data_IF_154274263587
#
_entry.id   IF_154274263587
#
_cell.length_a   1.000
_cell.length_b   1.000
_cell.length_c   1.000
_cell.angle_alpha   90.00
_cell.angle_beta   90.00
_cell.angle_gamma   90.00
#
_symmetry.space_group_name_H-M   'P 1'
#
loop_
_entity.id
_entity.type
_entity.pdbx_description
1 polymer ?
#
# COMPACT_ATOMS: atom_id res chain seq x y z
N UNK A 1 10.19 -12.24 6.90
CA UNK A 1 9.60 -13.33 5.75
C UNK A 1 8.53 -13.72 7.02
N UNK A 2 8.71 -13.95 8.35
CA UNK A 2 7.89 -14.10 9.63
C UNK A 2 6.96 -13.13 9.23
N UNK A 3 7.05 -12.03 9.66
CA UNK A 3 5.87 -10.89 9.56
C UNK A 3 5.11 -11.50 8.32
N UNK A 4 5.72 -11.51 6.88
CA UNK A 4 4.67 -10.81 6.23
C UNK A 4 3.76 -12.55 6.02
N UNK A 5 4.36 -13.50 6.44
CA UNK A 5 3.75 -14.83 7.13
C UNK A 5 2.64 -14.98 7.87
N UNK A 6 3.34 -13.77 9.33
CA UNK A 6 1.92 -13.58 10.13
C UNK A 6 1.06 -12.95 9.45
N UNK A 7 0.79 -11.71 8.49
CA UNK A 7 -0.01 -10.73 7.83
C UNK A 7 -0.97 -12.10 7.29
N UNK A 8 -0.52 -12.61 6.43
CA UNK A 8 -1.17 -13.40 5.48
C UNK A 8 -2.00 -14.28 6.24
N UNK A 9 -1.88 -14.76 7.83
CA UNK A 9 -2.86 -15.34 8.86
C UNK A 9 -3.23 -14.86 9.49
N UNK A 10 -3.26 -13.03 9.77
CA UNK A 10 -4.09 -12.20 10.51
C UNK A 10 -5.46 -12.14 9.88
N UNK A 11 -6.36 -11.86 10.70
CA UNK A 11 -7.91 -11.63 10.45
C UNK A 11 -7.93 -10.24 10.14
N UNK A 12 -7.45 -9.46 9.80
CA UNK A 12 -7.64 -8.01 8.78
C UNK A 12 -9.19 -8.14 7.46
N UNK A 13 -9.65 -7.31 7.61
CA UNK A 13 -10.47 -7.06 6.13
C UNK A 13 -9.63 -6.01 5.49
N UNK A 14 -9.43 -5.18 6.12
CA UNK A 14 -9.05 -4.07 4.97
C UNK A 14 -7.14 -4.07 5.30
N UNK A 15 -6.36 -3.67 4.28
CA UNK A 15 -5.24 -3.62 4.56
C UNK A 15 -4.65 -2.19 3.59
N UNK A 16 -4.17 -1.19 3.28
CA UNK A 16 -3.93 0.02 3.10
C UNK A 16 -2.28 -0.38 2.84
N UNK A 17 -1.97 -0.83 1.82
CA UNK A 17 -0.27 -0.33 1.60
C UNK A 17 -0.30 0.72 0.64
N UNK A 18 0.86 1.60 2.27
CA UNK A 18 1.23 3.11 1.16
C UNK A 18 2.37 2.45 0.65
N UNK A 19 2.78 2.90 -0.92
CA UNK A 19 3.94 2.71 -1.44
C UNK A 19 4.48 4.58 -2.11
N UNK A 20 5.62 4.39 -2.70
CA UNK A 20 6.14 5.29 -3.08
C UNK A 20 5.94 5.77 -4.94
N UNK A 21 5.45 4.82 -5.60
CA UNK A 21 6.00 4.88 -6.86
C UNK A 21 7.11 4.63 -7.56
N UNK A 22 8.07 4.13 -7.08
CA UNK A 22 8.95 3.75 -7.69
C UNK A 22 9.15 1.96 -7.49
N UNK A 23 10.51 1.95 -8.27
CA UNK A 23 10.78 0.58 -8.80
C UNK A 23 11.26 -0.34 -8.12
N UNK A 24 11.56 -0.02 -7.39
CA UNK A 24 11.92 -0.58 -6.09
C UNK A 24 11.10 -0.73 -5.52
N UNK A 25 10.22 -0.30 -4.82
CA UNK A 25 9.28 -0.58 -4.18
C UNK A 25 7.85 -1.84 -4.67
N UNK A 26 7.74 -1.10 -5.99
CA UNK A 26 7.26 -2.29 -6.86
C UNK A 26 7.37 -3.60 -6.95
N UNK A 27 9.15 -3.70 -7.11
CA UNK A 27 9.91 -4.97 -7.51
C UNK A 27 9.57 -5.50 -5.84
N UNK A 28 9.89 -5.08 -4.70
CA UNK A 28 9.47 -5.58 -3.67
C UNK A 28 7.89 -6.53 -3.38
N UNK A 29 7.05 -5.61 -3.70
CA UNK A 29 5.60 -5.77 -3.62
C UNK A 29 5.09 -6.92 -4.90
N UNK A 30 5.69 -7.15 -5.84
CA UNK A 30 6.00 -8.11 -6.83
C UNK A 30 6.58 -9.69 -6.49
N UNK A 31 7.55 -9.33 -5.77
CA UNK A 31 8.52 -10.67 -6.00
C UNK A 31 7.83 -11.48 -4.80
N UNK A 32 8.26 -10.20 -3.32
CA UNK A 32 8.25 -10.86 -1.97
C UNK A 32 6.81 -10.72 -1.24
N UNK A 33 5.90 -9.64 -1.20
CA UNK A 33 4.88 -9.03 -0.55
C UNK A 33 3.25 -10.23 -1.23
N UNK A 34 3.24 -10.20 -2.42
CA UNK A 34 1.93 -10.48 -3.38
C UNK A 34 2.43 -12.28 -3.38
N UNK A 35 3.29 -12.54 -3.46
CA UNK A 35 3.77 -13.44 -3.41
C UNK A 35 3.41 -14.74 -1.91
N UNK A 36 3.16 -13.77 -0.97
CA UNK A 36 3.36 -14.42 0.84
C UNK A 36 1.74 -13.73 1.23
N UNK A 37 1.53 -12.74 0.65
CA UNK A 37 0.33 -11.87 1.23
C UNK A 37 -1.13 -12.20 0.47
N UNK A 38 -1.79 -12.57 0.66
CA UNK A 38 -3.05 -13.64 -0.69
C UNK A 38 -4.32 -12.36 -0.15
N UNK A 39 -4.35 -11.70 -1.48
CA UNK A 39 -5.25 -10.66 -1.52
C UNK A 39 -7.04 -11.38 -1.71
N UNK A 40 -7.67 -11.39 -1.52
CA UNK A 40 -9.27 -11.80 -2.53
C UNK A 40 -10.04 -10.62 -2.89
N UNK A 41 -9.30 -9.65 -2.74
CA UNK A 41 -9.97 -8.50 -3.44
C UNK A 41 -8.77 -7.23 -3.55
N UNK A 42 -8.03 -6.76 -4.80
CA UNK A 42 -7.00 -6.06 -5.16
C UNK A 42 -7.62 -4.30 -5.44
N UNK A 43 -7.54 -3.45 -4.77
CA UNK A 43 -8.12 -2.11 -5.03
C UNK A 43 -6.76 -1.20 -5.61
N UNK A 44 -6.73 -0.20 -6.51
CA UNK A 44 -6.08 -0.14 -7.40
C UNK A 44 -6.20 1.55 -6.95
N UNK A 45 -4.74 2.54 -6.95
CA UNK A 45 -4.28 3.83 -7.41
C UNK A 45 -4.47 3.67 -9.35
N UNK A 46 -5.87 3.55 -9.67
CA UNK A 46 -6.17 3.74 -11.56
C UNK A 46 -7.88 3.98 -11.08
N UNK A 47 -7.96 4.71 -12.54
CA UNK A 47 -9.78 5.41 -13.04
C UNK A 47 -9.86 3.42 -13.11
N UNK A 48 -11.35 2.89 -13.35
CA UNK A 48 -11.77 1.75 -13.65
C UNK A 48 -10.98 1.45 -14.82
N UNK A 49 -11.35 2.27 -16.45
CA UNK A 49 -11.07 2.54 -17.31
C UNK A 49 -10.01 2.45 -17.93
N UNK A 50 -8.70 2.58 -16.94
CA UNK A 50 -7.46 2.62 -16.69
C UNK A 50 -6.95 0.93 -17.02
N UNK A 51 -7.44 0.70 -15.46
CA UNK A 51 -7.31 -0.38 -15.11
C UNK A 51 -7.95 -1.74 -15.99
N UNK A 52 -8.97 -1.71 -16.73
CA UNK A 52 -9.90 -2.35 -17.80
C UNK A 52 -8.37 -2.28 -18.96
N UNK A 53 -8.24 -1.52 -19.56
CA UNK A 53 -7.55 -1.48 -20.42
C UNK A 53 -6.23 -1.68 -20.16
N UNK A 54 -5.39 -1.97 -18.92
CA UNK A 54 -4.60 -2.27 -18.44
C UNK A 54 -4.44 -4.34 -18.83
N UNK A 55 -5.53 -4.58 -18.32
CA UNK A 55 -5.77 -6.42 -18.16
C UNK A 55 -6.37 -6.57 -19.42
N UNK A 56 -6.85 -6.21 -19.99
CA UNK A 56 -7.07 -6.64 -21.78
C UNK A 56 -5.48 -6.35 -22.14
N UNK A 57 -4.43 -6.09 -22.42
CA UNK A 57 -3.67 -5.71 -22.96
C UNK A 57 -2.56 -6.82 -22.53
N UNK A 58 -2.30 -7.37 -20.82
CA UNK A 58 -2.05 -8.13 -20.14
C UNK A 58 -2.69 -9.70 -20.74
N UNK A 59 -3.96 -9.96 -20.61
CA UNK A 59 -4.59 -10.82 -21.52
C UNK A 59 -3.75 -11.43 -22.89
N UNK A 60 -3.69 -10.26 -23.54
CA UNK A 60 -3.25 -10.05 -25.13
C UNK A 60 -2.26 -10.35 -25.29
N UNK A 61 -0.93 -10.64 -23.94
CA UNK A 61 0.00 -11.18 -24.42
C UNK A 61 1.07 -9.59 -24.57
N UNK A 62 0.51 -8.70 -24.84
CA UNK A 62 1.50 -7.41 -25.14
C UNK A 62 2.45 -6.77 -24.22
N UNK A 63 3.42 -7.46 -23.95
CA UNK A 63 4.52 -6.83 -23.12
C UNK A 63 4.90 -5.44 -23.36
N UNK A 64 4.74 -4.63 -24.65
CA UNK A 64 5.27 -3.35 -24.47
C UNK A 64 4.26 -2.37 -23.68
N UNK A 65 4.75 -1.63 -22.38
CA UNK A 65 4.01 -0.45 -21.73
C UNK A 65 5.29 0.05 -21.44
N UNK A 66 4.39 1.39 -21.30
CA UNK A 66 5.42 2.23 -20.45
C UNK A 66 6.01 1.91 -19.32
N UNK A 67 7.52 2.11 -18.96
CA UNK A 67 7.63 1.72 -17.62
C UNK A 67 6.74 1.99 -16.44
N UNK A 68 5.88 2.67 -16.28
CA UNK A 68 5.04 2.73 -15.11
C UNK A 68 3.91 1.63 -15.06
N UNK A 69 3.90 1.59 -16.44
CA UNK A 69 2.25 0.28 -16.40
C UNK A 69 2.84 -1.20 -16.08
N UNK A 70 4.61 -1.59 -16.71
CA UNK A 70 5.07 -2.64 -16.31
C UNK A 70 5.49 -3.17 -14.84
N UNK A 71 5.12 -2.22 -14.49
CA UNK A 71 5.71 -2.28 -12.68
C UNK A 71 4.49 -3.30 -11.87
N UNK A 72 3.13 -2.39 -12.46
CA UNK A 72 1.77 -2.62 -11.91
C UNK A 72 1.36 -3.94 -12.82
N UNK A 73 1.87 -3.86 -13.51
CA UNK A 73 1.77 -5.35 -14.44
C UNK A 73 2.35 -6.60 -13.15
N UNK A 74 3.57 -6.81 -12.95
CA UNK A 74 4.19 -7.64 -12.27
C UNK A 74 3.45 -7.60 -11.49
N UNK A 75 2.88 -6.59 -10.26
CA UNK A 75 2.33 -6.88 -8.87
C UNK A 75 0.70 -7.59 -9.60
N UNK A 76 0.14 -7.19 -10.67
CA UNK A 76 -1.17 -7.83 -10.73
C UNK A 76 -1.03 -9.39 -11.30
N UNK A 77 0.31 -9.99 -12.00
CA UNK A 77 -0.06 -11.26 -12.53
C UNK A 77 0.64 -11.71 -10.81
N UNK A 78 2.11 -11.52 -9.73
CA UNK A 78 1.59 -12.35 -9.10
C UNK A 78 0.80 -12.44 -8.11
N UNK A 79 -0.69 -11.12 -7.81
CA UNK A 79 -1.64 -11.37 -7.13
C UNK A 79 -2.11 -12.45 -7.64
N UNK A 80 -2.59 -12.49 -8.64
CA UNK A 80 -3.64 -13.60 -9.73
C UNK A 80 -2.86 -14.62 -9.64
N UNK A 81 -1.50 -15.06 -9.84
CA UNK A 81 -0.96 -16.18 -9.56
C UNK A 81 -0.99 -16.88 -8.22
N UNK A 82 -0.83 -15.63 -7.27
CA UNK A 82 -0.70 -15.79 -5.38
C UNK A 82 -2.79 -16.78 -5.38
N UNK A 83 -3.13 -15.71 -6.03
CA UNK A 83 -5.10 -16.21 -5.86
C UNK A 83 -5.82 -15.89 -7.04
N UNK A 84 -6.15 -16.66 -8.24
CA UNK A 84 -6.68 -16.79 -9.73
C UNK A 84 -8.53 -16.43 -9.76
N UNK A 85 -8.81 -16.31 -7.93
CA UNK A 85 -10.38 -15.62 -7.99
C UNK A 85 -10.09 -14.74 -7.86
N UNK A 86 -9.31 -13.95 -7.35
CA UNK A 86 -8.71 -12.50 -6.89
C UNK A 86 -9.25 -11.19 -7.56
N UNK A 87 -10.60 -10.82 -6.93
CA UNK A 87 -11.10 -9.70 -7.50
C UNK A 87 -9.98 -8.02 -7.51
N UNK A 88 -10.56 -8.07 -8.88
CA UNK A 88 -8.95 -6.17 -9.28
C UNK A 88 -9.91 -5.12 -9.75
N UNK A 89 -10.16 -4.44 -8.83
CA UNK A 89 -10.78 -2.68 -9.07
C UNK A 89 -9.90 -1.69 -9.00
N UNK A 90 -10.41 -0.71 -9.96
CA UNK A 90 -9.22 0.51 -10.25
C UNK A 90 -10.48 1.43 -9.53
N UNK A 91 -9.94 2.27 -8.63
CA UNK A 91 -10.88 2.78 -7.40
C UNK A 91 -10.39 4.47 -7.13
N UNK A 92 -9.75 4.80 -8.38
CA UNK A 92 -9.37 5.94 -8.53
C UNK A 92 -10.79 7.05 -8.42
N UNK A 93 -10.12 8.12 -8.19
CA UNK A 93 -11.58 9.71 -8.97
C UNK A 93 -11.44 9.33 -10.39
N UNK A 94 -13.14 9.59 -10.87
CA UNK A 94 -13.07 9.47 -11.90
C UNK A 94 -12.93 11.57 -12.34
N UNK A 95 -12.92 11.66 -13.85
CA UNK A 95 -13.13 12.63 -14.35
C UNK A 95 -14.62 13.50 -14.16
N UNK A 96 -15.61 12.31 -14.15
CA UNK A 96 -16.62 13.04 -13.94
C UNK A 96 -17.26 12.90 -12.43
N UNK A 97 -16.32 12.53 -11.40
CA UNK A 97 -16.69 13.01 -9.99
C UNK A 97 -15.88 14.10 -9.45
N UNK A 98 -14.70 14.10 -10.61
CA UNK A 98 -13.67 15.35 -10.36
C UNK A 98 -14.49 16.93 -10.47
N UNK A 99 -15.46 16.73 -12.08
CA UNK A 99 -16.21 17.64 -12.43
C UNK A 99 -17.32 18.04 -10.77
N UNK A 100 -17.45 17.03 -10.45
CA UNK A 100 -18.70 17.63 -9.90
C UNK A 100 -18.33 17.77 -8.64
N UNK A 101 -17.32 18.09 -8.33
CA UNK A 101 -16.76 18.14 -6.51
C UNK A 101 -15.83 19.75 -7.23
N UNK A 102 -15.46 20.10 -7.79
CA UNK A 102 -15.23 21.35 -7.89
C UNK A 102 -15.15 22.62 -7.05
N UNK A 103 -14.23 22.74 -6.67
CA UNK A 103 -13.39 23.65 -5.52
C UNK A 103 -13.29 23.26 -4.34
N UNK A 104 -13.47 22.00 -3.77
CA UNK A 104 -13.03 21.31 -2.48
C UNK A 104 -11.57 20.64 -2.87
N UNK A 105 -11.07 21.11 -2.07
CA UNK A 105 -9.55 20.61 -1.65
C UNK A 105 -9.69 18.59 -1.19
N UNK A 106 -10.43 18.40 -0.50
CA UNK A 106 -10.34 16.92 -0.01
C UNK A 106 -11.21 16.07 -0.44
N UNK A 107 -11.89 16.78 -1.82
CA UNK A 107 -13.02 15.79 -3.01
C UNK A 107 -12.34 14.45 -3.26
N UNK A 108 -11.12 14.43 -3.49
CA UNK A 108 -10.36 13.52 -4.48
C UNK A 108 -10.26 11.73 -3.54
N UNK A 109 -9.82 12.04 -2.17
CA UNK A 109 -9.49 10.91 -0.95
C UNK A 109 -11.29 10.46 -0.82
N UNK A 110 -12.08 11.35 -0.59
CA UNK A 110 -13.60 10.75 -0.30
C UNK A 110 -14.64 10.32 -1.48
N UNK A 111 -13.70 10.83 -3.18
CA UNK A 111 -14.13 9.91 -4.03
C UNK A 111 -13.84 8.66 -4.12
N UNK A 112 -12.69 8.49 -3.68
CA UNK A 112 -11.77 6.78 -3.57
C UNK A 112 -12.44 6.30 -3.08
N UNK A 113 -13.01 6.84 -0.91
CA UNK A 113 -13.01 6.21 -0.32
C UNK A 113 -14.87 5.54 -0.76
N UNK A 114 -15.57 6.58 -1.57
CA UNK A 114 -16.76 6.18 -2.06
C UNK A 114 -17.00 5.10 -2.83
N UNK A 115 -15.72 4.78 -3.86
CA UNK A 115 -15.43 3.50 -4.88
C UNK A 115 -14.70 2.65 -4.24
N UNK A 116 -14.14 2.66 -3.15
CA UNK A 116 -13.65 1.79 -2.37
C UNK A 116 -15.26 0.65 -1.42
N UNK A 117 -16.35 1.58 -1.40
CA UNK A 117 -17.27 0.93 -0.62
C UNK A 117 -17.78 0.44 -1.55
N UNK A 118 -17.91 1.04 -2.69
CA UNK A 118 -19.09 0.27 -3.77
C UNK A 118 -18.13 -1.20 -3.97
N UNK A 119 -16.74 -1.39 -4.18
CA UNK A 119 -16.20 -2.61 -4.24
C UNK A 119 -15.76 -3.78 -3.31
N UNK A 120 -16.52 -3.03 -2.39
CA UNK A 120 -15.94 -3.68 -0.60
C UNK A 120 -16.41 -5.33 -0.78
N UNK A 121 -15.64 -6.06 -0.27
CA UNK A 121 -15.64 -7.44 -0.53
C UNK A 121 -15.89 -7.98 0.91
N UNK A 122 -16.92 -8.12 1.79
CA UNK A 122 -17.17 -8.45 3.60
C UNK A 122 -16.84 -10.02 3.59
N UNK A 123 -16.49 -9.88 5.01
CA UNK A 123 -15.51 -11.00 4.79
C UNK A 123 -14.17 -11.99 4.49
N UNK A 124 -13.95 -10.64 3.34
CA UNK A 124 -12.75 -10.99 2.43
C UNK A 124 -11.61 -10.17 3.03
N UNK A 125 -10.61 -10.59 2.18
CA UNK A 125 -9.14 -9.73 2.35
C UNK A 125 -9.11 -8.72 1.33
N UNK A 126 -9.30 -7.67 1.28
CA UNK A 126 -9.19 -6.14 0.46
C UNK A 126 -7.85 -5.74 0.62
N UNK A 127 -7.40 -5.31 -0.01
CA UNK A 127 -6.19 -4.90 -0.07
C UNK A 127 -5.74 -3.88 -0.77
N UNK A 128 -5.67 -2.25 -0.52
CA UNK A 128 -5.65 -1.22 -0.93
C UNK A 128 -4.54 -0.88 -1.46
N UNK A 129 -3.64 -0.66 -2.50
CA UNK A 129 -2.36 -0.41 -2.87
C UNK A 129 -2.32 0.99 -3.79
N UNK A 130 -2.12 1.67 -3.14
CA UNK A 130 -1.60 3.49 -3.24
C UNK A 130 -0.70 4.18 -2.85
N UNK A 131 -0.73 5.26 -3.27
CA UNK A 131 0.74 6.13 -2.83
C UNK A 131 0.82 6.46 -0.88
N UNK A 132 1.74 6.53 -0.84
CA UNK A 132 1.40 6.39 1.06
C UNK A 132 0.84 7.31 1.52
N UNK A 133 0.78 8.39 1.26
CA UNK A 133 -0.04 9.43 1.69
C UNK A 133 -1.39 9.30 1.37
N UNK A 134 -2.23 8.26 1.37
CA UNK A 134 -2.97 7.88 0.91
C UNK A 134 -3.73 6.55 2.06
N UNK A 135 -2.68 6.09 2.29
CA UNK A 135 -2.87 5.15 3.48
C UNK A 135 -2.41 5.12 4.66
N UNK A 136 -1.79 6.75 4.66
CA UNK A 136 -1.26 7.48 6.44
C UNK A 136 -2.97 7.18 7.15
N UNK A 137 -2.84 7.34 8.38
CA UNK A 137 -3.97 7.66 9.06
C UNK A 137 -3.76 8.80 9.68
N UNK A 138 -4.36 9.89 9.03
CA UNK A 138 -4.65 10.93 8.90
C UNK A 138 -5.58 11.78 8.58
N UNK A 139 -6.12 13.04 8.98
CA UNK A 139 -7.57 13.62 8.20
C UNK A 139 -7.36 13.75 7.25
N UNK A 140 -8.44 13.57 6.43
CA UNK A 140 -8.63 13.51 5.09
C UNK A 140 -8.14 13.04 3.90
N UNK A 141 -7.05 11.70 4.46
CA UNK A 141 -6.87 11.18 3.53
C UNK A 141 -7.72 9.88 3.65
N UNK A 142 -7.36 8.73 2.82
CA UNK A 142 -8.20 7.86 2.46
C UNK A 142 -8.28 6.65 3.48
N UNK A 143 -7.29 6.32 4.08
CA UNK A 143 -7.25 5.47 4.89
C UNK A 143 -8.39 5.72 6.19
N UNK A 144 -7.95 7.29 6.55
CA UNK A 144 -8.83 7.65 7.80
C UNK A 144 -10.10 7.51 7.09
N UNK A 145 -10.53 8.79 5.87
CA UNK A 145 -12.01 8.50 5.46
C UNK A 145 -12.81 6.87 5.35
N UNK A 146 -12.41 6.20 5.19
CA UNK A 146 -12.33 4.53 5.50
C UNK A 146 -12.71 4.30 7.07
N UNK A 147 -11.66 4.92 7.48
CA UNK A 147 -12.01 4.52 9.02
C UNK A 147 -12.77 5.03 9.18
N UNK A 148 -13.77 6.23 9.28
CA UNK A 148 -14.71 7.20 9.87
C UNK A 148 -15.48 6.68 9.07
N UNK A 149 -15.93 6.17 8.46
CA UNK A 149 -17.16 5.46 7.55
C UNK A 149 -17.57 4.02 8.01
N UNK A 150 -16.38 3.14 8.65
CA UNK A 150 -16.48 1.91 9.41
C UNK A 150 -17.18 1.35 10.80
N UNK A 151 -18.16 0.32 10.31
CA UNK A 151 -17.88 -0.03 12.01
C UNK A 151 -16.92 -0.22 12.57
N UNK A 152 -17.82 -0.40 14.18
CA UNK A 152 -16.08 -0.49 14.88
C UNK A 152 -16.09 -1.82 15.15
N UNK A 153 -17.05 -2.96 14.60
CA UNK A 153 -16.01 -4.08 14.69
C UNK A 153 -15.08 -4.18 13.53
N UNK A 154 -15.59 -3.68 12.24
CA UNK A 154 -14.43 -3.47 11.02
C UNK A 154 -12.95 -2.59 11.17
N UNK A 155 -13.50 -1.42 12.18
CA UNK A 155 -12.51 -0.35 12.28
C UNK A 155 -10.91 -1.50 13.03
N UNK A 156 -11.17 -2.67 13.97
CA UNK A 156 -10.40 -3.27 14.60
C UNK A 156 -9.59 -4.04 13.45
N UNK A 157 -10.48 -4.66 12.15
CA UNK A 157 -9.56 -5.18 10.91
C UNK A 157 -9.48 -4.66 10.31
N UNK A 158 -8.58 -3.32 10.28
CA UNK A 158 -8.06 -2.23 9.42
C UNK A 158 -7.11 -2.07 9.92
N UNK A 159 -6.01 -2.23 8.68
CA UNK A 159 -4.73 -1.96 9.04
C UNK A 159 -3.93 -1.12 7.66
N UNK A 160 -3.34 -0.71 7.94
CA UNK A 160 -2.32 0.48 6.96
C UNK A 160 -0.66 0.24 7.35
N UNK A 161 0.34 -0.07 6.42
CA UNK A 161 0.91 -0.17 6.36
C UNK A 161 2.12 0.64 5.25
N UNK A 162 2.78 1.03 5.22
CA UNK A 162 4.00 1.79 4.58
C UNK A 162 5.14 0.90 4.28
N UNK A 163 5.69 1.32 2.73
CA UNK A 163 6.53 0.27 2.17
C UNK A 163 7.49 1.11 1.71
N UNK A 164 9.27 1.02 2.41
CA UNK A 164 9.81 1.76 2.23
C UNK A 164 11.32 1.29 1.39
N UNK A 165 11.64 1.65 0.49
CA UNK A 165 12.74 1.16 -0.37
C UNK A 165 13.96 1.75 0.15
N UNK A 166 15.31 0.93 0.20
CA UNK A 166 16.43 2.02 0.40
C UNK A 166 16.77 2.70 -0.79
N UNK A 167 17.17 4.02 -0.52
CA UNK A 167 17.47 4.98 -1.42
C UNK A 167 19.02 5.18 -0.98
N UNK A 168 19.71 5.80 -2.34
CA UNK A 168 21.33 6.09 -2.59
C UNK A 168 20.89 7.43 -1.65
N UNK A 169 21.38 7.60 -0.71
CA UNK A 169 21.71 9.28 -0.11
C UNK A 169 20.57 9.54 0.37
N UNK A 170 19.60 8.67 1.09
CA UNK A 170 18.47 8.86 1.50
C UNK A 170 18.37 8.87 3.19
N UNK A 171 17.55 9.31 4.15
CA UNK A 171 17.60 9.18 5.16
C UNK A 171 17.45 7.82 5.77
N UNK A 172 16.85 6.97 5.07
CA UNK A 172 16.89 5.52 5.29
C UNK A 172 18.17 4.51 5.06
N UNK A 173 18.95 4.61 4.37
CA UNK A 173 20.54 5.20 4.27
C UNK A 173 20.95 5.09 5.02
N UNK A 174 21.04 5.73 6.18
CA UNK A 174 21.43 5.65 7.51
C UNK A 174 20.71 5.32 8.34
N UNK A 175 19.65 4.71 7.94
CA UNK A 175 19.08 3.83 9.42
C UNK A 175 19.30 2.31 8.74
N UNK A 176 19.34 2.19 7.10
CA UNK A 176 20.47 1.07 7.06
C UNK A 176 21.86 0.34 7.84
N UNK A 177 22.27 1.83 7.57
CA UNK A 177 23.93 1.60 7.86
C UNK A 177 23.97 1.46 9.59
N UNK A 178 22.76 2.02 10.32
CA UNK A 178 22.66 2.04 11.98
C UNK A 178 22.58 0.81 11.85
N UNK A 179 21.30 -0.28 10.71
CA UNK A 179 21.01 -1.74 11.70
C UNK A 179 22.51 -2.54 10.90
N UNK A 180 23.32 -2.28 10.08
CA UNK A 180 24.43 -3.14 9.92
C UNK A 180 25.35 -2.92 10.72
N UNK A 181 25.64 -2.02 11.49
CA UNK A 181 26.49 -1.61 12.50
C UNK A 181 26.11 -2.63 13.86
N UNK A 182 24.47 -2.43 13.99
CA UNK A 182 24.13 -3.44 15.04
C UNK A 182 23.82 -4.66 14.90
N UNK A 183 24.20 -5.08 13.86
CA UNK A 183 24.16 -6.41 13.04
C UNK A 183 23.37 -7.27 12.37
N UNK A 184 22.23 -6.29 12.71
CA UNK A 184 20.57 -6.52 11.55
C UNK A 184 21.06 -6.34 10.36
N UNK A 185 21.13 -7.77 9.47
CA UNK A 185 21.69 -7.71 8.10
C UNK A 185 20.68 -8.17 7.48
N UNK A 186 19.31 -8.09 7.24
CA UNK A 186 18.23 -8.89 6.95
C UNK A 186 18.02 -8.25 6.08
N UNK A 187 17.48 -8.88 4.32
CA UNK A 187 17.19 -8.17 3.55
C UNK A 187 15.77 -7.66 3.78
N UNK A 188 14.86 -7.69 4.39
CA UNK A 188 13.47 -7.04 5.03
C UNK A 188 13.50 -6.93 6.57
N UNK A 189 13.14 -5.82 7.11
CA UNK A 189 12.69 -5.79 8.55
C UNK A 189 10.95 -5.31 8.32
N UNK A 190 10.62 -5.42 9.56
CA UNK A 190 9.50 -4.38 9.76
C UNK A 190 9.30 -3.82 11.21
N UNK A 191 8.89 -2.42 11.44
CA UNK A 191 8.84 -2.16 12.02
C UNK A 191 7.27 -1.93 12.57
N UNK A 192 6.69 -2.97 13.83
CA UNK A 192 5.70 -3.15 14.42
C UNK A 192 5.38 -2.21 15.38
N UNK A 193 4.18 -1.62 15.29
CA UNK A 193 3.59 -0.59 15.89
C UNK A 193 4.63 0.63 16.67
N UNK A 194 4.46 1.82 15.15
CA UNK A 194 5.42 3.22 15.53
C UNK A 194 5.33 3.80 16.48
N UNK A 195 4.46 3.47 16.98
CA UNK A 195 4.08 4.33 18.62
C UNK A 195 4.79 3.74 19.87
N UNK A 196 5.30 2.72 19.88
CA UNK A 196 6.30 2.03 20.80
C UNK A 196 7.66 1.58 20.50
N UNK A 197 8.55 2.26 19.61
CA UNK A 197 9.46 2.62 19.33
C UNK A 197 10.93 3.01 20.21
N UNK A 198 11.56 2.65 20.19
CA UNK A 198 12.98 2.41 21.33
C UNK A 198 12.83 4.02 20.82
N UNK A 199 13.33 4.79 21.73
CA UNK A 199 13.76 6.42 22.15
C UNK A 199 14.48 6.35 20.80
N UNK A 200 16.01 5.87 20.77
CA UNK A 200 16.96 6.10 19.84
C UNK A 200 16.10 5.87 18.17
N UNK A 201 15.61 4.88 18.63
CA UNK A 201 15.37 4.51 16.76
C UNK A 201 13.89 5.63 16.70
N UNK A 202 13.22 5.81 17.73
CA UNK A 202 11.91 7.37 17.71
C UNK A 202 13.03 8.45 16.96
N UNK A 203 13.95 8.95 17.33
CA UNK A 203 14.51 10.04 17.00
C UNK A 203 15.30 9.88 15.57
N UNK A 204 15.38 8.48 15.49
CA UNK A 204 16.00 8.50 13.83
C UNK A 204 15.08 8.90 13.13
N UNK A 205 13.68 7.97 13.33
CA UNK A 205 12.65 8.40 12.53
C UNK A 205 11.39 10.01 12.55
N UNK A 206 11.93 10.56 13.86
CA UNK A 206 12.03 12.16 13.85
C UNK A 206 12.23 12.93 12.64
N UNK A 207 13.89 12.76 12.44
CA UNK A 207 14.47 13.25 11.23
C UNK A 207 13.57 13.11 9.84
N UNK A 208 13.66 12.02 9.46
CA UNK A 208 12.34 11.75 8.73
C UNK A 208 11.21 12.46 8.66
N UNK A 209 10.94 13.41 9.42
CA UNK A 209 9.51 14.34 9.29
C UNK A 209 8.95 14.49 8.56
N UNK A 210 9.42 14.54 7.11
CA UNK A 210 8.34 14.62 5.74
C UNK A 210 7.76 13.31 5.57
N UNK A 211 7.99 12.25 6.39
CA UNK A 211 7.39 10.87 6.01
C UNK A 211 6.14 10.02 6.64
N UNK A 212 5.67 10.82 7.61
CA UNK A 212 4.39 10.36 8.71
C UNK A 212 3.90 9.17 8.80
N UNK A 213 5.60 8.28 9.31
CA UNK A 213 5.40 6.85 9.98
C UNK A 213 4.90 7.11 10.91
N UNK A 214 4.61 7.95 11.86
CA UNK A 214 3.59 7.78 12.91
C UNK A 214 2.29 7.45 12.85
N UNK A 215 2.02 7.58 11.47
CA UNK A 215 0.84 7.72 11.09
C UNK A 215 0.21 5.75 10.64
N UNK A 216 0.89 5.24 10.43
CA UNK A 216 1.19 3.86 9.95
C UNK A 216 1.02 3.07 10.94
N UNK A 217 0.56 1.62 11.01
CA UNK A 217 0.38 0.58 11.81
C UNK A 217 1.95 0.18 12.14
N UNK A 218 2.43 -0.36 10.78
CA UNK A 218 3.67 -0.62 10.48
C UNK A 218 3.92 -0.55 9.23
N UNK A 219 5.46 -0.27 9.29
CA UNK A 219 6.51 0.28 8.08
C UNK A 219 7.24 -1.28 7.61
N UNK A 220 7.52 -1.43 6.35
CA UNK A 220 8.03 -2.74 6.07
C UNK A 220 9.14 -1.76 5.33
N UNK A 221 10.62 -2.15 5.41
CA UNK A 221 11.99 -1.84 5.44
C UNK A 221 12.30 -2.89 4.52
N UNK A 222 12.90 -2.62 3.19
CA UNK A 222 13.50 -3.34 2.34
C UNK A 222 14.81 -2.83 1.71
N UNK A 223 16.13 -3.78 1.52
CA UNK A 223 17.28 -3.22 1.23
C UNK A 223 17.29 -3.75 -0.30
N UNK A 224 17.95 -3.07 -1.35
CA UNK A 224 18.22 -2.91 -2.48
C UNK A 224 19.17 -4.13 -2.48
#
# INVERSE_FOLDING_TARGET
EQWLTHLSRSDYQILCVGELHEESTRNFLAEDFFTKVRADTLLLEATPGKLTRLIERMEAGRDYFPLLDADIMRILRTAMNTNPAINIYGIEETDEQQKKQCGHSNSRDQSIAHNFWDNFQPGKRNIILFGALHCANESNWLFQNLRSQASVHLKDRMLNVRVLGEHQNGPLEAFVYFLDEIGIKKKHFVILNTNSLHPRIYEFFRLLKRQTLDKFRSVIVFRL
#
